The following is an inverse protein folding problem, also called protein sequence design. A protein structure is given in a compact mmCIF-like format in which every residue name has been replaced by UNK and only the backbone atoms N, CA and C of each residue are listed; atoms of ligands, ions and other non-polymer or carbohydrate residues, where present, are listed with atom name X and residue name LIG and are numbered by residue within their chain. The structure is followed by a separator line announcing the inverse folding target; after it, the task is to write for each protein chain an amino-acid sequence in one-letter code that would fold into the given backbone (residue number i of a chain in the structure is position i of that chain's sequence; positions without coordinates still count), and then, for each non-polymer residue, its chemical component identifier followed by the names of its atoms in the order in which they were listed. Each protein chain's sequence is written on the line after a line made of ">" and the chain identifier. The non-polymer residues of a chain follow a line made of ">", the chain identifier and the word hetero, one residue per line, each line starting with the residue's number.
data_IF_210220774475
#
_entry.id   IF_210220774475
#
_cell.length_a   1.000
_cell.length_b   1.000
_cell.length_c   1.000
_cell.angle_alpha   90.00
_cell.angle_beta   90.00
_cell.angle_gamma   90.00
#
_symmetry.space_group_name_H-M   'P 1'
#
loop_
_entity.id
_entity.type
_entity.pdbx_description
1 polymer ?
#
# COMPACT_ATOMS: atom_id res chain seq x y z
N UNK A 1 17.47 -28.30 16.19
CA UNK A 1 17.09 -27.63 14.70
C UNK A 1 15.34 -27.37 14.89
N UNK A 2 14.68 -26.33 15.68
CA UNK A 2 13.35 -26.44 16.09
C UNK A 2 12.73 -26.18 14.46
N UNK A 3 11.74 -27.01 14.48
CA UNK A 3 10.83 -26.90 13.27
C UNK A 3 10.08 -25.66 12.98
N UNK A 4 10.51 -24.87 11.86
CA UNK A 4 9.58 -23.81 11.89
C UNK A 4 7.95 -23.76 11.60
N UNK A 5 7.65 -23.42 12.86
CA UNK A 5 6.26 -23.36 12.75
C UNK A 5 5.92 -22.68 11.86
N UNK A 6 4.74 -23.11 10.91
CA UNK A 6 4.01 -22.20 10.35
C UNK A 6 3.59 -21.25 10.87
N UNK A 7 3.54 -20.06 10.94
CA UNK A 7 2.64 -18.89 11.48
C UNK A 7 1.96 -18.46 10.27
N UNK A 8 0.61 -18.76 9.89
CA UNK A 8 -0.48 -18.10 9.20
C UNK A 8 -0.61 -16.60 9.91
N UNK A 9 -0.14 -15.87 8.44
CA UNK A 9 -0.28 -14.22 8.87
C UNK A 9 -1.95 -14.02 9.03
N UNK A 10 -2.25 -13.29 10.33
CA UNK A 10 -3.60 -12.85 10.84
C UNK A 10 -3.85 -11.64 9.93
N UNK A 11 -5.47 -12.09 9.56
CA UNK A 11 -6.34 -11.18 8.94
C UNK A 11 -6.93 -10.17 9.75
N UNK A 12 -6.59 -9.02 10.12
CA UNK A 12 -7.41 -8.10 10.26
C UNK A 12 -7.92 -6.66 9.41
N UNK A 13 -9.15 -6.69 8.90
CA UNK A 13 -9.47 -4.96 8.33
C UNK A 13 -11.02 -4.51 8.61
N UNK A 14 -10.63 -3.09 8.99
CA UNK A 14 -12.40 -2.43 8.65
C UNK A 14 -11.92 -1.12 8.79
N UNK A 15 -11.79 -0.28 7.28
CA UNK A 15 -13.08 0.59 7.76
C UNK A 15 -12.98 0.84 6.09
N UNK A 16 -13.96 0.74 5.46
CA UNK A 16 -14.53 1.61 3.93
C UNK A 16 -16.22 1.70 3.70
N UNK A 17 -16.95 1.23 4.50
CA UNK A 17 -18.42 1.54 4.03
C UNK A 17 -18.69 0.43 3.59
N UNK A 18 -18.08 -0.83 3.57
CA UNK A 18 -18.27 -2.46 3.28
C UNK A 18 -18.73 -3.13 4.88
N UNK A 19 -20.39 -4.02 4.82
CA UNK A 19 -20.34 -4.69 6.19
C UNK A 19 -19.19 -5.72 5.68
N UNK A 20 -18.44 -5.93 7.23
CA UNK A 20 -18.03 -6.90 7.76
C UNK A 20 -18.90 -8.39 7.51
N UNK A 21 -18.21 -9.02 6.28
CA UNK A 21 -18.83 -10.24 6.40
C UNK A 21 -17.86 -11.42 7.45
N UNK A 22 -18.62 -12.49 7.91
CA UNK A 22 -17.92 -13.14 8.66
C UNK A 22 -16.49 -13.76 9.14
N UNK A 23 -15.47 -13.56 8.26
CA UNK A 23 -14.16 -13.73 7.77
C UNK A 23 -13.62 -13.46 9.13
N UNK A 24 -13.91 -11.88 9.42
CA UNK A 24 -12.81 -11.60 10.31
C UNK A 24 -12.64 -11.60 12.24
N UNK A 25 -13.86 -13.06 12.24
CA UNK A 25 -13.95 -13.42 13.44
C UNK A 25 -12.76 -14.35 14.11
N UNK A 26 -11.68 -14.32 13.47
CA UNK A 26 -10.24 -15.23 13.91
C UNK A 26 -9.55 -14.44 14.54
N UNK A 27 -9.19 -13.50 15.62
CA UNK A 27 -8.30 -13.11 16.59
C UNK A 27 -8.72 -12.46 17.99
N UNK A 28 -8.31 -13.51 18.95
CA UNK A 28 -8.07 -13.22 20.19
C UNK A 28 -6.31 -12.71 20.17
N UNK A 29 -6.04 -11.85 20.46
CA UNK A 29 -4.34 -10.78 20.97
C UNK A 29 -3.74 -10.53 19.84
N UNK A 30 -3.94 -9.57 19.44
CA UNK A 30 -2.73 -8.45 19.20
C UNK A 30 -2.72 -6.90 17.69
N UNK A 31 -3.40 -6.08 18.63
CA UNK A 31 -3.70 -4.48 17.80
C UNK A 31 -3.86 -4.93 16.03
N UNK A 32 -5.31 -4.78 15.86
CA UNK A 32 -5.48 -5.36 14.29
C UNK A 32 -4.93 -4.09 13.65
N UNK A 33 -4.29 -4.18 11.95
CA UNK A 33 -4.02 -2.97 11.53
C UNK A 33 -5.12 -2.40 10.44
N UNK A 34 -5.54 -1.27 11.13
CA UNK A 34 -6.31 -0.44 10.28
C UNK A 34 -6.06 0.29 8.94
N UNK A 35 -6.15 0.07 7.71
CA UNK A 35 -6.07 0.66 6.60
C UNK A 35 -7.02 1.81 6.68
N UNK A 36 -6.26 2.97 6.43
CA UNK A 36 -6.84 4.16 5.77
C UNK A 36 -6.59 4.97 4.48
N UNK A 37 -7.03 4.31 3.57
CA UNK A 37 -6.98 4.62 1.91
C UNK A 37 -7.46 5.34 1.90
N UNK A 38 -7.02 6.75 1.01
CA UNK A 38 -7.24 7.71 0.24
C UNK A 38 -7.32 7.58 -1.06
N UNK A 39 -7.77 8.25 -2.08
CA UNK A 39 -7.89 8.81 -3.11
C UNK A 39 -8.19 10.19 -4.09
N UNK A 40 -7.14 10.45 -4.37
CA UNK A 40 -7.66 12.10 -5.20
C UNK A 40 -7.11 11.87 -6.29
N UNK A 41 -7.26 12.72 -6.92
CA UNK A 41 -7.27 12.65 -8.94
C UNK A 41 -6.08 14.09 -8.18
N UNK A 42 -5.41 13.92 -9.65
CA UNK A 42 -4.10 14.72 -9.48
C UNK A 42 -4.56 16.32 -9.65
N UNK A 43 -5.86 16.63 -10.45
CA UNK A 43 -6.09 18.01 -10.47
C UNK A 43 -5.95 18.66 -8.52
N UNK A 44 -7.00 17.51 -8.37
CA UNK A 44 -7.23 18.05 -6.44
C UNK A 44 -6.03 17.97 -5.71
N UNK A 45 -4.77 17.27 -6.01
CA UNK A 45 -3.76 17.64 -5.29
C UNK A 45 -2.94 18.90 -5.73
N UNK A 46 -3.57 19.66 -6.93
CA UNK A 46 -2.96 20.78 -7.27
C UNK A 46 -3.91 21.63 -7.12
N UNK A 47 -4.92 21.69 -7.10
CA UNK A 47 -6.04 22.59 -6.34
C UNK A 47 -5.81 22.35 -4.63
N UNK A 48 -5.29 21.61 -3.94
CA UNK A 48 -4.68 21.39 -2.74
C UNK A 48 -3.71 22.01 -2.26
N UNK A 49 -2.89 22.52 -3.32
CA UNK A 49 -1.39 23.00 -3.52
C UNK A 49 -1.54 24.43 -3.23
N UNK A 50 -2.46 25.05 -4.13
CA UNK A 50 -2.95 26.55 -4.56
C UNK A 50 -4.44 26.95 -3.52
N UNK A 51 -4.95 26.20 -3.37
CA UNK A 51 -5.86 26.72 -2.25
C UNK A 51 -6.09 26.22 -0.89
N UNK A 52 -5.88 27.14 0.24
CA UNK A 52 -5.80 26.28 1.49
C UNK A 52 -7.64 25.83 1.88
N UNK A 53 -8.41 25.96 1.55
CA UNK A 53 -9.93 25.92 1.80
C UNK A 53 -10.16 24.51 1.29
N UNK A 54 -9.54 24.34 0.49
CA UNK A 54 -9.39 22.92 -0.73
C UNK A 54 -8.30 22.11 0.52
N UNK A 55 -7.12 22.44 0.79
CA UNK A 55 -6.06 21.59 1.56
C UNK A 55 -7.42 21.55 2.64
N UNK A 56 -7.34 22.03 3.78
CA UNK A 56 -7.97 21.94 5.18
C UNK A 56 -9.17 21.01 5.11
N UNK A 57 -10.19 21.37 3.84
CA UNK A 57 -11.24 20.44 3.69
C UNK A 57 -10.92 18.99 3.49
N UNK A 58 -9.50 18.27 2.48
CA UNK A 58 -9.19 17.01 2.19
C UNK A 58 -8.70 16.75 3.37
N UNK A 59 -7.64 17.44 3.88
CA UNK A 59 -6.47 16.87 4.94
C UNK A 59 -6.79 16.66 6.39
N UNK A 60 -8.21 17.76 6.56
CA UNK A 60 -9.51 17.36 7.30
C UNK A 60 -9.87 16.17 7.50
N UNK A 61 -10.42 15.80 6.30
CA UNK A 61 -11.09 14.57 5.95
C UNK A 61 -10.08 13.55 6.87
N UNK A 62 -8.56 12.82 6.04
CA UNK A 62 -7.93 12.23 6.10
C UNK A 62 -7.16 11.84 7.55
N UNK A 63 -7.47 13.08 8.66
CA UNK A 63 -6.87 13.42 10.31
C UNK A 63 -8.08 12.44 10.73
N UNK A 64 -9.10 12.93 10.46
CA UNK A 64 -10.46 12.73 10.85
C UNK A 64 -10.31 11.08 11.12
N UNK A 65 -10.68 10.64 9.44
CA UNK A 65 -10.29 9.17 9.81
C UNK A 65 -9.10 8.44 10.34
N UNK A 66 -7.72 8.72 10.10
CA UNK A 66 -6.79 8.37 11.12
C UNK A 66 -7.16 8.38 12.51
N UNK A 67 -7.82 9.83 13.20
CA UNK A 67 -8.17 9.76 14.52
C UNK A 67 -8.93 8.79 14.90
N UNK A 68 -9.85 8.40 14.65
CA UNK A 68 -11.17 7.70 14.18
C UNK A 68 -10.82 6.66 14.70
N UNK A 69 -9.58 6.06 13.38
CA UNK A 69 -8.79 4.32 13.26
C UNK A 69 -8.41 4.58 15.10
N UNK A 70 -7.21 5.21 15.21
CA UNK A 70 -6.61 5.44 16.79
C UNK A 70 -7.47 5.05 17.58
N UNK A 71 -8.48 5.39 17.80
CA UNK A 71 -9.20 5.69 18.57
C UNK A 71 -9.64 4.33 19.10
N UNK A 72 -9.63 3.28 18.12
CA UNK A 72 -10.11 1.88 18.64
C UNK A 72 -8.94 1.02 19.10
N UNK A 73 -7.60 1.83 19.45
CA UNK A 73 -6.45 1.26 20.29
C UNK A 73 -5.32 0.24 19.40
N UNK A 74 -5.96 0.59 17.77
CA UNK A 74 -5.00 -0.43 16.73
C UNK A 74 -4.15 0.35 15.93
N UNK A 75 -3.16 -0.49 15.27
CA UNK A 75 -2.10 0.03 14.24
C UNK A 75 -2.55 0.41 13.28
N UNK A 76 -2.38 2.35 12.87
CA UNK A 76 -3.44 2.71 11.74
C UNK A 76 -2.22 2.79 10.17
N UNK A 77 -2.31 2.19 9.38
CA UNK A 77 -1.61 2.09 7.88
C UNK A 77 -2.54 3.24 7.18
N UNK A 78 -2.09 4.28 7.23
CA UNK A 78 -2.26 4.93 5.66
C UNK A 78 -2.33 5.17 4.73
N UNK A 79 -2.62 5.13 3.70
CA UNK A 79 -2.32 4.81 2.15
C UNK A 79 -3.24 5.81 0.94
N UNK A 80 -2.13 6.87 0.60
CA UNK A 80 -3.13 7.54 -0.63
C UNK A 80 -2.61 7.17 -1.64
N UNK A 81 -3.80 7.16 -2.63
CA UNK A 81 -3.51 7.06 -3.74
C UNK A 81 -3.75 8.10 -4.74
N UNK A 82 -2.91 8.92 -5.59
CA UNK A 82 -2.97 9.36 -6.78
C UNK A 82 -3.24 9.19 -8.00
N UNK A 83 -4.34 9.79 -8.63
CA UNK A 83 -4.84 9.16 -9.93
C UNK A 83 -4.12 10.61 -10.72
N UNK A 84 -3.54 10.07 -11.53
CA UNK A 84 -2.36 10.66 -12.52
C UNK A 84 -0.96 10.50 -12.60
N UNK A 85 -0.79 11.56 -13.79
CA UNK A 85 0.46 10.97 -14.33
C UNK A 85 2.04 12.19 -14.14
N UNK A 86 2.89 12.01 -14.01
CA UNK A 86 4.34 12.69 -13.99
C UNK A 86 3.78 13.96 -13.22
N UNK A 87 3.61 13.20 -11.16
CA UNK A 87 3.22 14.07 -10.38
C UNK A 87 4.54 14.87 -10.05
N UNK A 88 4.72 16.72 -10.16
CA UNK A 88 5.87 16.98 -9.68
C UNK A 88 6.40 16.96 -8.49
N UNK A 89 7.62 17.68 -8.27
CA UNK A 89 8.68 17.15 -6.87
C UNK A 89 7.91 18.24 -6.23
N UNK A 90 7.33 19.28 -6.63
CA UNK A 90 6.74 20.36 -5.33
C UNK A 90 5.59 19.43 -4.91
N UNK A 91 4.97 18.42 -5.80
CA UNK A 91 3.35 18.17 -5.27
C UNK A 91 4.15 16.72 -4.09
N UNK A 92 5.16 15.76 -4.52
CA UNK A 92 5.73 14.93 -3.75
C UNK A 92 6.13 15.63 -2.40
N UNK A 93 6.78 16.81 -2.33
CA UNK A 93 7.34 17.72 -1.40
C UNK A 93 6.17 18.07 -0.33
N UNK A 94 5.03 18.39 -1.22
CA UNK A 94 3.88 18.92 0.06
C UNK A 94 2.65 17.89 0.55
N UNK A 95 2.54 16.48 0.09
CA UNK A 95 2.44 15.15 0.08
C UNK A 95 3.19 14.72 1.29
N UNK A 96 4.57 15.05 1.23
CA UNK A 96 4.94 14.49 2.70
C UNK A 96 5.03 15.46 3.67
N UNK A 97 5.03 16.53 3.68
CA UNK A 97 4.44 17.48 4.54
C UNK A 97 3.38 17.42 5.45
N UNK A 98 2.11 17.18 4.51
CA UNK A 98 0.67 17.01 5.07
C UNK A 98 0.55 15.86 5.47
N UNK A 99 1.51 14.61 4.79
CA UNK A 99 1.04 13.37 5.74
C UNK A 99 1.52 13.34 6.90
N UNK A 100 2.93 13.15 6.82
CA UNK A 100 3.73 12.90 8.09
C UNK A 100 2.54 14.05 9.54
N UNK A 101 2.13 14.63 9.17
CA UNK A 101 1.29 15.06 10.44
C UNK A 101 0.12 14.47 10.74
N UNK A 102 0.32 13.84 10.27
CA UNK A 102 -2.08 12.95 10.40
C UNK A 102 -1.65 11.57 11.71
N UNK A 103 -0.36 11.61 12.04
CA UNK A 103 -0.30 10.70 13.91
C UNK A 103 -0.95 9.29 13.01
N UNK A 104 -0.76 8.91 11.91
CA UNK A 104 -0.86 7.52 11.41
C UNK A 104 0.46 6.48 11.90
N UNK A 105 0.67 5.52 12.15
CA UNK A 105 1.68 4.24 12.44
C UNK A 105 2.57 4.15 11.53
N UNK A 106 1.47 3.58 10.68
CA UNK A 106 2.61 3.47 9.21
C UNK A 106 1.53 4.00 8.29
N UNK A 107 2.81 5.11 7.20
CA UNK A 107 2.80 5.79 6.31
C UNK A 107 2.80 5.07 4.97
N UNK A 108 1.88 4.94 3.75
CA UNK A 108 2.76 4.95 2.30
C UNK A 108 3.26 6.20 1.90
N UNK A 109 4.26 5.64 0.95
CA UNK A 109 4.73 7.21 0.31
C UNK A 109 3.53 7.22 -0.62
N UNK A 110 2.77 7.99 -1.48
CA UNK A 110 1.61 8.27 -2.30
C UNK A 110 1.67 6.85 -3.70
N UNK A 111 0.86 6.11 -3.90
CA UNK A 111 1.08 5.45 -5.39
C UNK A 111 0.32 6.22 -5.75
N UNK A 112 1.12 6.48 -7.29
CA UNK A 112 1.38 7.15 -8.59
C UNK A 112 0.29 6.18 -9.30
N UNK A 113 0.00 6.36 -10.25
CA UNK A 113 0.30 5.73 -11.50
C UNK A 113 0.56 5.71 -13.08
N UNK A 114 1.84 6.65 -12.19
CA UNK A 114 3.26 6.84 -13.65
C UNK A 114 3.82 5.97 -14.08
N UNK A 115 3.13 5.88 -15.51
CA UNK A 115 4.39 5.06 -16.39
C UNK A 115 5.32 5.11 -16.85
N UNK A 116 6.22 6.07 -16.26
CA UNK A 116 7.63 6.36 -16.47
C UNK A 116 7.97 6.21 -15.20
N UNK A 117 8.93 4.66 -15.37
CA UNK A 117 9.66 4.73 -13.77
C UNK A 117 10.85 5.37 -13.52
N UNK A 118 11.19 6.23 -14.13
CA UNK A 118 12.33 7.19 -13.78
C UNK A 118 11.47 8.49 -13.06
N UNK A 119 10.14 8.85 -13.73
CA UNK A 119 9.19 9.78 -12.73
C UNK A 119 8.95 9.42 -11.30
N UNK A 120 8.49 8.04 -11.85
CA UNK A 120 7.96 7.42 -10.47
C UNK A 120 9.48 7.86 -9.54
N UNK A 121 10.41 6.85 -9.58
CA UNK A 121 11.78 7.15 -8.78
C UNK A 121 11.77 8.59 -8.35
N UNK A 122 12.02 9.51 -9.23
CA UNK A 122 12.06 10.86 -8.51
C UNK A 122 11.41 11.50 -7.67
N UNK A 123 10.07 10.55 -7.74
CA UNK A 123 8.86 11.58 -6.82
C UNK A 123 9.34 10.49 -5.63
N UNK A 124 9.63 9.51 -5.26
CA UNK A 124 9.85 8.76 -4.25
C UNK A 124 11.06 9.43 -3.53
N UNK A 125 11.68 9.42 -3.87
CA UNK A 125 13.30 9.89 -3.86
C UNK A 125 12.95 10.91 -3.30
N UNK A 126 12.23 11.96 -3.36
CA UNK A 126 11.72 13.47 -2.99
C UNK A 126 10.84 13.12 -2.23
N UNK A 127 9.82 12.45 -2.63
CA UNK A 127 8.80 12.43 -0.83
C UNK A 127 9.67 11.74 -0.11
N UNK A 128 10.25 10.89 -0.40
CA UNK A 128 11.28 10.47 1.00
C UNK A 128 12.29 11.01 1.83
N UNK A 129 13.01 11.86 1.56
CA UNK A 129 13.90 12.82 1.75
C UNK A 129 13.16 13.89 2.71
N UNK A 130 12.25 14.58 1.91
CA UNK A 130 10.99 15.40 2.80
C UNK A 130 10.46 14.93 3.77
N UNK A 131 9.80 13.62 3.85
CA UNK A 131 9.09 13.29 4.95
C UNK A 131 9.63 12.56 6.14
N UNK A 132 11.20 12.28 6.13
CA UNK A 132 12.33 11.77 6.86
C UNK A 132 12.50 13.57 7.51
N UNK A 133 12.76 14.44 6.85
CA UNK A 133 12.92 15.95 7.43
C UNK A 133 11.59 15.73 8.18
N UNK A 134 10.06 16.10 7.81
CA UNK A 134 8.83 16.29 8.26
C UNK A 134 8.83 15.65 9.24
N UNK A 135 8.85 14.06 9.53
CA UNK A 135 9.12 12.82 10.56
C UNK A 135 9.73 13.23 11.26
N UNK A 136 11.04 13.75 11.85
CA UNK A 136 11.75 13.74 12.31
C UNK A 136 11.39 13.74 14.07
N UNK A 137 11.41 12.71 14.51
CA UNK A 137 11.73 12.09 15.98
C UNK A 137 9.94 11.83 16.32
N UNK A 138 9.44 11.35 15.12
CA UNK A 138 8.46 10.24 15.18
C UNK A 138 8.47 8.94 14.94
N UNK A 139 8.06 8.51 15.51
CA UNK A 139 8.11 6.90 15.60
C UNK A 139 7.00 6.21 14.51
N UNK A 140 6.86 7.28 12.88
CA UNK A 140 6.11 6.91 12.16
C UNK A 140 7.01 5.92 11.15
N UNK A 141 6.24 4.73 10.73
CA UNK A 141 7.09 3.63 9.90
C UNK A 141 6.87 4.02 8.06
N UNK A 142 7.49 4.26 7.33
CA UNK A 142 7.14 4.78 5.79
C UNK A 142 7.51 3.27 4.96
N UNK A 143 6.48 2.75 4.33
CA UNK A 143 5.72 1.50 3.74
C UNK A 143 6.39 2.44 2.47
N UNK A 144 6.84 1.71 1.51
CA UNK A 144 7.54 1.75 -0.17
C UNK A 144 6.73 0.81 -1.26
N UNK A 145 5.72 1.69 -1.81
CA UNK A 145 4.85 0.96 -3.14
C UNK A 145 5.52 0.31 -4.26
N UNK A 146 5.00 -0.32 -4.52
CA UNK A 146 5.53 -0.89 -5.89
C UNK A 146 3.95 -0.55 -6.63
N UNK A 147 4.12 0.38 -7.64
CA UNK A 147 2.69 0.48 -7.93
C UNK A 147 2.24 -0.59 -9.57
N UNK A 148 0.87 -1.01 -9.79
CA UNK A 148 0.57 -1.60 -10.85
C UNK A 148 1.47 -1.36 -11.60
N UNK A 149 1.27 -0.17 -12.50
CA UNK A 149 2.39 -0.21 -14.13
C UNK A 149 3.89 -0.17 -13.93
N UNK A 150 4.50 -0.14 -12.77
CA UNK A 150 5.52 -0.61 -12.76
C UNK A 150 5.75 -1.77 -12.34
N UNK A 151 4.85 -2.27 -11.53
CA UNK A 151 4.56 -3.84 -11.21
C UNK A 151 4.65 -4.71 -12.45
N UNK A 152 3.95 -4.15 -13.57
CA UNK A 152 3.88 -5.13 -14.70
C UNK A 152 4.91 -5.02 -16.16
N UNK A 153 5.85 -4.42 -15.37
CA UNK A 153 7.59 -4.22 -16.32
C UNK A 153 8.28 -4.70 -15.49
N UNK A 154 9.03 -5.82 -15.43
CA UNK A 154 10.02 -6.46 -14.67
C UNK A 154 11.23 -5.33 -14.80
N UNK A 155 11.72 -4.98 -15.84
CA UNK A 155 12.98 -3.44 -15.39
C UNK A 155 12.76 -2.91 -14.85
N UNK A 156 11.49 -2.45 -15.14
CA UNK A 156 10.52 -1.00 -14.01
C UNK A 156 11.14 -1.78 -12.57
N UNK A 157 10.39 -2.75 -12.37
CA UNK A 157 9.91 -3.29 -10.95
C UNK A 157 11.88 -3.38 -10.25
N UNK A 158 12.85 -3.82 -11.39
CA UNK A 158 14.13 -4.36 -10.52
C UNK A 158 14.76 -2.70 -10.57
N UNK A 159 14.72 -1.85 -11.86
CA UNK A 159 14.99 -0.52 -11.83
C UNK A 159 14.69 0.44 -9.98
N UNK A 160 13.14 -0.32 -9.78
CA UNK A 160 12.44 0.86 -8.75
C UNK A 160 13.39 0.02 -7.17
N UNK A 161 13.30 -0.97 -7.56
CA UNK A 161 13.69 -1.99 -5.95
C UNK A 161 15.40 -1.68 -5.70
N UNK A 162 16.08 -1.22 -6.92
CA UNK A 162 17.66 -0.91 -6.55
C UNK A 162 17.46 0.49 -5.83
N UNK A 163 16.66 1.17 -6.12
CA UNK A 163 17.00 2.44 -5.81
C UNK A 163 16.42 2.44 -4.15
N UNK A 164 14.94 1.26 -3.54
CA UNK A 164 14.82 1.09 -2.52
C UNK A 164 15.84 0.68 -1.34
N UNK A 165 16.75 -0.43 -2.32
CA UNK A 165 17.48 -1.06 -1.41
C UNK A 165 18.57 0.06 -0.79
N UNK A 166 18.48 1.60 -1.24
CA UNK A 166 19.55 2.32 -0.40
C UNK A 166 18.63 3.02 0.61
N UNK A 167 17.65 3.24 0.47
CA UNK A 167 16.57 3.61 1.78
C UNK A 167 16.51 2.62 2.82
N UNK A 168 16.49 0.98 2.60
CA UNK A 168 16.72 0.45 3.68
C UNK A 168 15.67 0.06 4.17
N UNK A 169 14.08 -0.23 3.09
CA UNK A 169 12.87 -0.08 3.72
C UNK A 169 12.60 -1.73 4.41
N UNK A 170 11.73 -1.31 5.41
CA UNK A 170 11.08 -1.87 6.43
C UNK A 170 9.99 -2.60 5.53
N UNK A 171 9.21 -1.63 5.17
CA UNK A 171 7.69 -2.38 4.58
C UNK A 171 7.73 -2.09 3.31
N UNK A 172 7.15 -3.02 2.40
CA UNK A 172 7.00 -3.12 0.97
C UNK A 172 5.55 -3.26 0.84
N UNK A 173 4.54 -1.78 -0.15
CA UNK A 173 3.59 -1.88 -0.07
C UNK A 173 3.50 -2.70 -1.67
N UNK A 174 2.68 -3.59 -2.09
CA UNK A 174 2.79 -3.83 -3.45
C UNK A 174 1.05 -4.07 -4.07
N UNK A 175 0.75 -3.15 -4.84
CA UNK A 175 -0.42 -3.17 -5.49
C UNK A 175 -0.70 -3.87 -6.90
N UNK A 176 -1.66 -4.90 -6.81
CA UNK A 176 -1.53 -5.72 -7.51
C UNK A 176 -3.20 -5.37 -8.49
N UNK A 177 -3.67 -4.40 -8.71
CA UNK A 177 -4.46 -3.75 -8.77
C UNK A 177 -5.75 -4.89 -9.89
N UNK A 178 -6.22 -5.83 -8.85
CA UNK A 178 -7.17 -6.34 -9.15
C UNK A 178 -7.32 -7.55 -9.89
N UNK A 179 -5.62 -8.05 -9.34
CA UNK A 179 -5.12 -9.14 -9.95
C UNK A 179 -4.46 -10.07 -9.13
N UNK A 180 -4.60 -10.95 -9.62
CA UNK A 180 -3.43 -12.25 -9.61
C UNK A 180 -2.53 -12.04 -9.24
N UNK A 181 -1.47 -12.26 -8.11
CA UNK A 181 0.03 -12.35 -7.77
C UNK A 181 0.43 -13.59 -8.99
N UNK A 182 0.29 -14.53 -9.54
CA UNK A 182 0.21 -15.70 -10.05
C UNK A 182 0.11 -15.55 -11.71
N UNK A 183 -0.71 -14.56 -11.90
CA UNK A 183 -1.07 -14.14 -13.73
C UNK A 183 0.59 -13.73 -14.37
N UNK A 184 0.29 -14.14 -15.71
CA UNK A 184 1.50 -14.26 -16.34
C UNK A 184 1.97 -12.61 -16.38
N UNK A 185 1.35 -11.49 -16.62
CA UNK A 185 1.50 -10.58 -16.27
C UNK A 185 2.29 -10.25 -14.81
N UNK A 186 2.17 -10.51 -13.78
CA UNK A 186 2.63 -10.55 -12.14
C UNK A 186 3.81 -11.36 -11.85
N UNK A 187 3.71 -12.17 -12.55
CA UNK A 187 4.56 -13.42 -11.61
C UNK A 187 6.26 -13.18 -12.01
N UNK A 188 6.50 -12.84 -13.35
CA UNK A 188 8.07 -12.68 -13.15
C UNK A 188 8.51 -11.35 -11.94
N UNK A 189 7.80 -9.82 -12.09
CA UNK A 189 8.17 -9.11 -11.08
C UNK A 189 7.67 -9.79 -9.43
N UNK A 190 6.80 -10.44 -8.93
CA UNK A 190 6.61 -11.04 -7.76
C UNK A 190 7.67 -12.15 -7.13
N UNK A 191 8.06 -12.95 -8.16
CA UNK A 191 8.98 -13.80 -8.18
C UNK A 191 10.00 -12.95 -7.86
N UNK A 192 10.63 -11.85 -8.58
CA UNK A 192 11.73 -10.51 -8.29
C UNK A 192 11.67 -10.09 -7.05
N UNK A 193 10.66 -9.37 -6.19
CA UNK A 193 10.46 -9.15 -5.46
C UNK A 193 10.79 -10.06 -4.14
N UNK A 194 10.43 -10.98 -4.25
CA UNK A 194 10.44 -12.01 -2.63
C UNK A 194 11.77 -12.77 -3.00
N UNK A 195 12.50 -12.87 -4.20
CA UNK A 195 13.71 -13.24 -4.33
C UNK A 195 15.10 -12.50 -3.63
N UNK A 196 15.05 -10.69 -3.84
CA UNK A 196 15.07 -9.53 -3.54
C UNK A 196 15.28 -9.33 -2.09
N UNK A 197 14.05 -9.53 -1.96
CA UNK A 197 13.33 -9.11 -0.25
C UNK A 197 14.23 -9.87 0.35
N UNK A 198 14.29 -11.43 0.51
CA UNK A 198 15.15 -12.24 1.04
C UNK A 198 17.16 -12.32 0.78
N UNK A 199 17.04 -12.54 -0.57
CA UNK A 199 18.63 -12.13 -0.53
C UNK A 199 19.23 -10.81 -0.46
N UNK A 200 18.15 -10.09 -0.57
CA UNK A 200 19.23 -8.76 -0.51
C UNK A 200 19.24 -7.76 0.59
N UNK A 201 17.34 -7.07 1.14
CA UNK A 201 17.10 -6.49 1.53
C UNK A 201 17.35 -6.83 2.97
N UNK A 202 16.45 -7.98 3.08
CA UNK A 202 16.60 -8.37 4.63
C UNK A 202 17.91 -8.86 5.82
N UNK A 203 19.07 -9.11 4.40
CA UNK A 203 20.56 -9.22 4.90
C UNK A 203 21.29 -7.95 5.07
N UNK A 204 20.58 -7.14 4.17
CA UNK A 204 21.25 -5.29 4.60
C UNK A 204 20.73 -4.92 5.49
N UNK A 205 19.02 -5.12 5.74
CA UNK A 205 18.90 -5.22 7.32
C UNK A 205 19.02 -5.57 8.76
N UNK A 206 19.55 -7.04 8.66
CA UNK A 206 19.74 -7.62 9.33
C UNK A 206 18.41 -7.83 10.46
N UNK A 207 17.58 -7.89 9.30
CA UNK A 207 16.12 -8.19 10.37
C UNK A 207 15.08 -8.48 8.70
N UNK A 208 14.01 -9.14 9.54
CA UNK A 208 12.88 -9.69 8.48
C UNK A 208 11.85 -8.35 7.79
N UNK A 209 11.85 -8.08 6.40
CA UNK A 209 10.83 -6.92 6.12
C UNK A 209 9.40 -7.41 5.88
N UNK A 210 8.65 -6.66 5.79
CA UNK A 210 7.07 -6.69 5.80
C UNK A 210 6.84 -6.77 4.31
N UNK A 211 6.31 -7.11 3.54
CA UNK A 211 5.54 -7.35 2.13
C UNK A 211 3.81 -7.19 2.56
N UNK A 212 3.05 -5.84 2.55
CA UNK A 212 1.97 -5.51 2.32
C UNK A 212 1.11 -5.54 1.06
N UNK A 213 0.44 -6.99 0.84
CA UNK A 213 -0.38 -6.64 -0.79
C UNK A 213 -1.46 -5.74 -0.65
N UNK A 214 -2.28 -5.57 -1.49
CA UNK A 214 -3.66 -4.85 -1.98
C UNK A 214 -3.55 -4.90 -3.08
N UNK A 215 -5.18 -4.73 -3.03
CA UNK A 215 -5.92 -5.67 -4.49
C UNK A 215 -6.08 -6.63 -5.21
N UNK A 216 -4.95 -7.69 -4.24
CA UNK A 216 -5.26 -8.70 -4.49
C UNK A 216 -6.37 -9.78 -5.24
N UNK A 217 -6.42 -10.03 -6.16
CA UNK A 217 -7.75 -10.65 -6.36
C UNK A 217 -7.37 -12.71 -6.66
N UNK A 218 -8.30 -12.96 -5.53
CA UNK A 218 -8.27 -14.21 -4.94
C UNK A 218 -8.49 -15.12 -6.52
N UNK A 219 -8.29 -16.25 -7.02
CA UNK A 219 -8.44 -16.85 -8.54
C UNK A 219 -9.79 -17.27 -8.74
N UNK A 220 -10.34 -17.93 -7.01
CA UNK A 220 -11.58 -18.41 -6.85
C UNK A 220 -12.50 -17.84 -6.07
N UNK A 221 -13.88 -17.72 -7.04
CA UNK A 221 -14.96 -17.55 -7.14
C UNK A 221 -16.21 -18.91 -6.47
N UNK A 222 -14.78 -19.88 -5.80
CA UNK A 222 -15.97 -21.07 -5.34
C UNK A 222 -15.70 -21.54 -4.15
N UNK A 223 -15.88 -21.97 -3.09
CA UNK A 223 -15.65 -22.84 -2.26
C UNK A 223 -15.39 -24.35 -2.46
N UNK A 224 -14.55 -25.30 -2.14
CA UNK A 224 -13.16 -24.61 -1.45
C UNK A 224 -12.26 -23.80 -2.18
N UNK A 225 -11.56 -22.76 -1.28
CA UNK A 225 -10.72 -22.12 -2.26
C UNK A 225 -9.69 -23.03 -2.29
N UNK A 226 -9.30 -22.94 -3.82
CA UNK A 226 -8.16 -23.73 -4.74
C UNK A 226 -6.55 -23.72 -3.70
N UNK A 227 -5.36 -24.49 -3.49
CA UNK A 227 -4.82 -24.41 -3.44
C UNK A 227 -3.45 -23.28 -3.27
N UNK A 228 -4.21 -22.26 -4.55
CA UNK A 228 -3.52 -20.96 -5.48
C UNK A 228 -3.20 -19.93 -4.32
N UNK A 229 -4.60 -19.95 -3.62
CA UNK A 229 -4.80 -19.00 -2.55
C UNK A 229 -4.12 -18.65 -1.51
N UNK A 230 -3.65 -20.39 -1.00
CA UNK A 230 -2.96 -20.51 -0.21
C UNK A 230 -1.14 -20.21 -0.83
N UNK A 231 -1.32 -19.96 -2.21
CA UNK A 231 -0.07 -19.68 -2.67
C UNK A 231 0.40 -18.46 -2.71
N UNK A 232 -0.62 -17.28 -2.33
CA UNK A 232 -0.15 -16.08 -1.73
C UNK A 232 0.72 -16.32 -0.18
N UNK A 233 0.34 -17.37 0.70
CA UNK A 233 1.15 -17.99 1.51
C UNK A 233 2.73 -17.86 1.43
N UNK A 234 2.97 -18.65 -0.08
CA UNK A 234 4.09 -19.06 -0.64
C UNK A 234 4.72 -17.80 -0.67
N UNK A 235 4.07 -16.78 -0.79
CA UNK A 235 5.31 -15.04 -1.52
C UNK A 235 5.39 -14.30 -0.77
N UNK A 236 5.08 -14.96 0.92
CA UNK A 236 5.51 -13.77 1.92
C UNK A 236 4.85 -13.09 2.20
N UNK A 237 3.55 -12.58 1.43
CA UNK A 237 2.63 -11.54 1.83
C UNK A 237 2.63 -11.48 3.78
N UNK A 238 3.36 -10.92 4.44
CA UNK A 238 2.94 -10.47 5.75
C UNK A 238 1.71 -10.20 6.43
N UNK A 239 1.03 -9.02 5.16
CA UNK A 239 -0.05 -8.89 5.09
C UNK A 239 -0.68 -8.71 3.77
N UNK A 240 -2.42 -9.14 4.04
CA UNK A 240 -2.97 -8.70 2.96
C UNK A 240 -4.32 -7.60 2.81
N UNK A 241 -4.06 -6.69 2.62
CA UNK A 241 -5.19 -5.32 2.42
C UNK A 241 -5.97 -5.51 1.56
N UNK A 242 -6.79 -4.34 1.69
CA UNK A 242 -8.27 -4.40 1.16
C UNK A 242 -8.09 -4.39 -0.23
N UNK A 243 -9.18 -4.72 -1.16
CA UNK A 243 -9.20 -3.92 -2.77
C UNK A 243 -10.15 -2.92 -2.74
N UNK A 244 -9.56 -2.10 -2.78
CA UNK A 244 -10.00 -0.17 -3.28
C UNK A 244 -10.45 -0.45 -4.54
N UNK A 245 -9.80 -1.06 -5.39
CA UNK A 245 -10.79 -0.88 -6.50
C UNK A 245 -12.15 -0.49 -6.61
N UNK A 246 -12.46 0.19 -7.40
CA UNK A 246 -14.03 0.78 -7.68
C UNK A 246 -14.96 -0.88 -8.30
N UNK A 247 -15.56 -1.56 -7.61
CA UNK A 247 -16.33 -2.54 -8.18
C UNK A 247 -17.05 -1.83 -9.94
N UNK A 248 -16.80 -2.35 -10.51
CA UNK A 248 -17.73 -2.20 -12.12
C UNK A 248 -18.85 -2.78 -11.78
N UNK A 249 -19.65 -2.22 -11.34
CA UNK A 249 -21.55 -2.25 -11.50
C UNK A 249 -21.76 -2.66 -12.46
N UNK A 250 -22.20 -3.93 -13.08
CA UNK A 250 -22.87 -4.44 -14.53
C UNK A 250 -23.56 -3.29 -14.93
N UNK A 251 -23.51 -3.14 -16.15
CA UNK A 251 -24.19 -2.10 -16.87
C UNK A 251 -25.90 -2.27 -16.69
N UNK A 252 -26.95 -3.14 -16.36
CA UNK A 252 -27.82 -3.44 -15.78
C UNK A 252 -28.08 -2.97 -14.95
N UNK A 253 -27.63 -2.46 -14.00
CA UNK A 253 -27.75 -2.38 -12.23
C UNK A 253 -27.95 -0.58 -12.55
N UNK A 254 -26.70 -0.10 -13.60
CA UNK A 254 -26.49 0.90 -13.81
C UNK A 254 -27.64 1.81 -14.45
N UNK A 255 -28.24 1.36 -15.06
CA UNK A 255 -29.79 1.57 -15.94
C UNK A 255 -31.19 1.57 -15.45
N UNK A 256 -30.48 0.83 -13.97
CA UNK A 256 -32.05 0.83 -13.42
C UNK A 256 -32.03 2.04 -11.95
N UNK A 257 -30.95 2.73 -11.73
CA UNK A 257 -30.91 3.82 -10.72
C UNK A 257 -30.74 5.13 -11.54
#
# INVERSE_FOLDING_TARGET
>A
MERTRLITPIRTLACSGYRLSDETLLTTEKYPIIEVFCRIPANKLVSMRHDPEVRSREVGKWIRYVRKSKAKGEIVFFTLRVDGENIDKISAEFLADTISGLGADIVSIPITLDRNPKAYIEFVETFHEEFKSAAYGTKIELAYPIPPNILRDYDATRRLLKTYLKKKPTILLVDYNGSNPFSSVYLPSTRYIYGWKTSKLEKTLNQPSIIYGINIKPKAKWYPLPARDLATIFLDFNILGSNHIPLKLPREIIEEL
#
